data_IF_478312151210
#
_entry.id   IF_478312151210
#
_cell.length_a   1.000
_cell.length_b   1.000
_cell.length_c   1.000
_cell.angle_alpha   90.00
_cell.angle_beta   90.00
_cell.angle_gamma   90.00
#
_symmetry.space_group_name_H-M   'P 1'
#
loop_
_entity.id
_entity.type
_entity.pdbx_description
1 polymer ?
#
# COMPACT_ATOMS: atom_id res chain seq x y z
N UNK A 1 -28.78 13.75 19.36
CA UNK A 1 -27.32 14.06 18.33
C UNK A 1 -26.20 15.18 18.53
N UNK A 2 -26.94 16.56 19.71
CA UNK A 2 -25.73 17.60 20.01
C UNK A 2 -24.44 16.83 20.74
N UNK A 3 -24.86 15.66 21.56
CA UNK A 3 -23.60 15.15 22.15
C UNK A 3 -22.31 14.79 21.53
N UNK A 4 -23.02 14.19 20.38
CA UNK A 4 -21.51 13.84 19.33
C UNK A 4 -21.38 14.48 18.49
N UNK A 5 -22.05 15.56 18.83
CA UNK A 5 -21.52 17.02 17.17
C UNK A 5 -20.62 17.52 18.04
N UNK A 6 -20.78 18.02 19.08
CA UNK A 6 -20.12 18.57 20.01
C UNK A 6 -18.88 18.00 20.15
N UNK A 7 -18.21 16.55 20.70
CA UNK A 7 -17.53 16.03 20.68
C UNK A 7 -16.43 15.95 19.24
N UNK A 8 -17.11 15.91 18.44
CA UNK A 8 -16.29 15.95 17.20
C UNK A 8 -15.59 16.97 16.72
N UNK A 9 -16.74 18.18 17.17
CA UNK A 9 -15.85 19.93 16.41
C UNK A 9 -14.49 19.65 17.81
N UNK A 10 -14.41 19.20 18.69
CA UNK A 10 -13.46 18.92 19.86
C UNK A 10 -12.25 18.23 19.30
N UNK A 11 -12.00 17.74 17.70
CA UNK A 11 -11.15 16.44 18.07
C UNK A 11 -10.31 17.57 16.86
N UNK A 12 -8.99 16.82 17.47
CA UNK A 12 -7.52 17.34 16.87
C UNK A 12 -7.53 17.44 15.42
N UNK A 13 -7.27 17.95 14.69
CA UNK A 13 -6.92 18.29 13.01
C UNK A 13 -5.07 18.37 13.01
N UNK A 14 -4.82 17.39 11.80
CA UNK A 14 -3.73 17.39 11.74
C UNK A 14 -3.33 17.40 10.18
N UNK A 15 -2.00 17.42 9.73
CA UNK A 15 -2.06 17.86 8.24
C UNK A 15 -0.46 16.95 8.06
N UNK A 16 -0.58 16.29 6.96
CA UNK A 16 0.49 15.71 5.94
C UNK A 16 0.76 16.08 4.72
N UNK A 17 1.80 15.80 3.95
CA UNK A 17 2.60 15.65 2.57
C UNK A 17 2.62 14.22 2.00
N UNK A 18 2.22 14.24 1.10
CA UNK A 18 2.24 12.94 0.59
C UNK A 18 2.70 13.19 -1.17
N UNK A 19 3.28 12.62 -1.65
CA UNK A 19 4.00 12.83 -3.31
C UNK A 19 2.90 13.61 -4.57
N UNK A 20 1.92 12.44 -4.45
CA UNK A 20 1.06 12.07 -5.52
C UNK A 20 -0.16 13.94 -5.12
N UNK A 21 0.29 14.41 -4.32
CA UNK A 21 -0.78 15.34 -3.95
C UNK A 21 0.22 16.74 -3.48
N UNK A 22 -0.20 17.71 -4.21
CA UNK A 22 0.77 18.85 -3.98
C UNK A 22 -0.06 19.94 -2.62
N UNK A 23 -0.75 19.73 -2.55
CA UNK A 23 -1.43 20.37 -1.17
C UNK A 23 -1.32 19.34 0.32
N UNK A 24 -1.55 19.75 1.28
CA UNK A 24 -1.61 19.07 2.37
C UNK A 24 -2.83 18.45 2.80
N UNK A 25 -2.88 17.41 3.05
CA UNK A 25 -4.34 16.65 3.05
C UNK A 25 -4.22 16.88 4.85
N UNK A 26 -5.60 17.58 5.09
CA UNK A 26 -6.00 17.65 6.50
C UNK A 26 -6.89 16.15 7.38
N UNK A 27 -6.71 15.96 8.12
CA UNK A 27 -7.06 14.75 8.41
C UNK A 27 -7.50 14.56 10.28
N UNK A 28 -8.41 13.74 11.14
CA UNK A 28 -8.37 14.12 12.53
C UNK A 28 -8.24 12.36 12.53
N UNK A 29 -8.09 11.89 14.03
CA UNK A 29 -7.67 10.80 14.19
C UNK A 29 -8.95 9.70 13.93
N UNK A 30 -8.99 8.44 13.85
CA UNK A 30 -9.63 7.43 13.91
C UNK A 30 -10.64 7.39 15.62
N UNK A 31 -11.79 7.17 15.28
CA UNK A 31 -12.59 7.06 16.71
C UNK A 31 -12.44 5.79 16.86
N UNK A 32 -12.98 5.33 18.20
CA UNK A 32 -13.29 4.08 19.05
C UNK A 32 -13.85 3.10 17.94
N UNK A 33 -15.25 3.82 17.14
CA UNK A 33 -15.61 2.93 16.56
C UNK A 33 -15.32 2.29 14.70
N UNK A 34 -14.16 3.05 14.61
CA UNK A 34 -13.14 2.82 13.30
C UNK A 34 -12.31 2.11 13.88
N UNK A 35 -11.86 1.76 14.47
CA UNK A 35 -10.68 1.09 15.60
C UNK A 35 -11.03 -0.67 15.82
N UNK A 36 -12.50 -0.50 16.60
CA UNK A 36 -13.09 -1.45 17.00
C UNK A 36 -13.79 -2.36 15.43
N UNK A 37 -13.86 -1.44 14.51
CA UNK A 37 -14.07 -2.50 13.39
C UNK A 37 -12.86 -2.71 12.46
N UNK A 38 -11.88 -2.40 12.67
CA UNK A 38 -10.30 -2.52 11.77
C UNK A 38 -10.11 -3.77 13.34
N UNK A 39 -10.35 -3.76 13.77
CA UNK A 39 -9.50 -4.82 15.04
C UNK A 39 -10.60 -6.46 14.73
N UNK A 40 -11.73 -6.05 14.94
CA UNK A 40 -13.06 -7.72 14.24
C UNK A 40 -12.76 -8.04 12.76
N UNK A 41 -12.05 -7.45 11.87
CA UNK A 41 -12.07 -7.54 10.72
C UNK A 41 -10.48 -8.15 10.49
N UNK A 42 -9.39 -7.80 11.17
CA UNK A 42 -8.91 -8.35 11.29
C UNK A 42 -8.58 -9.75 12.12
N UNK A 43 -9.16 -10.23 13.11
CA UNK A 43 -9.59 -11.03 13.71
C UNK A 43 -10.01 -11.95 12.50
N UNK A 44 -10.44 -11.83 11.52
CA UNK A 44 -11.30 -12.94 10.19
C UNK A 44 -10.06 -13.21 9.36
N UNK A 45 -8.93 -12.28 9.61
CA UNK A 45 -7.67 -12.42 8.76
C UNK A 45 -7.97 -12.55 7.61
N UNK A 46 -8.99 -11.96 6.78
CA UNK A 46 -9.07 -11.53 5.20
C UNK A 46 -8.72 -10.62 4.64
N UNK A 47 -7.77 -10.41 3.95
CA UNK A 47 -6.56 -9.00 3.44
C UNK A 47 -7.58 -8.22 2.48
N UNK A 48 -8.81 -8.49 1.65
CA UNK A 48 -9.29 -7.61 1.19
C UNK A 48 -10.68 -6.89 1.85
N UNK A 49 -10.75 -7.52 2.58
CA UNK A 49 -11.67 -6.79 3.61
C UNK A 49 -10.86 -5.92 4.73
N UNK A 50 -9.60 -6.26 5.37
CA UNK A 50 -9.14 -5.38 5.93
C UNK A 50 -8.28 -4.05 5.19
N UNK A 51 -8.13 -4.61 4.07
CA UNK A 51 -8.02 -2.96 3.11
C UNK A 51 -9.26 -2.29 2.88
N UNK A 52 -10.34 -3.06 2.64
CA UNK A 52 -11.50 -2.37 2.31
C UNK A 52 -11.87 -1.40 3.59
N UNK A 53 -11.53 -2.14 4.72
CA UNK A 53 -11.61 -1.12 6.04
C UNK A 53 -10.84 0.00 6.27
N UNK A 54 -9.81 -0.20 5.97
CA UNK A 54 -8.48 0.55 5.54
C UNK A 54 -9.07 1.77 4.82
N UNK A 55 -9.52 1.40 3.97
CA UNK A 55 -10.15 2.41 2.91
C UNK A 55 -11.22 3.43 3.46
N UNK A 56 -12.33 2.95 3.70
CA UNK A 56 -13.44 3.53 4.29
C UNK A 56 -12.85 4.64 5.95
N UNK A 57 -11.96 4.08 6.47
CA UNK A 57 -11.19 4.76 7.48
C UNK A 57 -10.57 6.20 7.61
N UNK A 58 -9.58 5.64 5.84
CA UNK A 58 -9.09 6.74 5.22
C UNK A 58 -9.85 7.92 4.77
N UNK A 59 -10.97 7.39 3.77
CA UNK A 59 -12.20 8.27 3.72
C UNK A 59 -13.19 8.94 4.53
N UNK A 60 -13.35 8.45 5.65
CA UNK A 60 -13.76 8.96 6.73
C UNK A 60 -13.00 9.77 7.75
N UNK A 61 -11.50 9.83 7.95
CA UNK A 61 -10.80 10.56 8.47
C UNK A 61 -9.80 11.91 7.94
N UNK A 62 -9.93 11.94 6.44
CA UNK A 62 -8.96 12.44 5.46
C UNK A 62 -10.14 13.70 5.48
N UNK A 63 -9.58 15.04 4.83
CA UNK A 63 -10.69 15.44 4.04
C UNK A 63 -10.00 15.95 2.80
N UNK A 64 -11.64 15.65 1.44
CA UNK A 64 -11.17 15.43 0.35
C UNK A 64 -9.73 14.20 -0.41
N UNK A 65 -9.79 13.62 0.91
CA UNK A 65 -9.03 12.75 -0.13
C UNK A 65 -9.67 11.87 -1.13
N UNK A 66 -8.81 11.67 -2.41
CA UNK A 66 -9.06 11.08 -3.25
C UNK A 66 -8.55 9.58 -3.57
N UNK A 67 -8.58 8.35 -3.02
CA UNK A 67 -7.87 7.74 -3.12
C UNK A 67 -7.60 6.74 -4.63
N UNK A 68 -7.97 7.51 -5.54
CA UNK A 68 -7.81 6.95 -7.02
C UNK A 68 -6.88 7.71 -7.79
N UNK A 69 -6.23 8.83 -6.85
CA UNK A 69 -4.84 9.79 -7.49
C UNK A 69 -4.24 9.32 -6.51
N UNK A 70 -4.01 8.63 -6.05
CA UNK A 70 -2.55 8.14 -5.17
C UNK A 70 -2.58 6.74 -5.06
N UNK A 71 -1.15 6.43 -4.84
CA UNK A 71 -0.60 5.14 -4.98
C UNK A 71 -0.68 3.99 -4.00
N UNK A 72 -0.93 3.07 -3.70
CA UNK A 72 -1.10 1.80 -2.46
C UNK A 72 -0.18 2.56 -1.56
N UNK A 73 0.95 2.36 -1.98
CA UNK A 73 2.09 2.87 -0.73
C UNK A 73 1.50 4.13 0.49
N UNK A 74 1.30 5.08 -0.94
CA UNK A 74 0.66 6.70 0.11
C UNK A 74 -0.44 5.86 0.88
N UNK A 75 -1.58 5.33 0.01
CA UNK A 75 -2.59 5.05 1.38
C UNK A 75 -2.41 3.99 2.42
N UNK A 76 -1.17 3.49 2.13
CA UNK A 76 -0.48 2.49 3.43
C UNK A 76 0.15 3.53 4.55
N UNK A 77 0.77 4.48 3.88
CA UNK A 77 1.56 5.16 4.55
C UNK A 77 0.64 6.11 5.49
N UNK A 78 -0.30 6.71 4.57
CA UNK A 78 -1.77 8.06 5.53
C UNK A 78 -2.38 6.91 6.56
N UNK A 79 -2.76 5.58 6.15
CA UNK A 79 -3.34 5.11 7.17
C UNK A 79 -2.15 4.67 8.48
N UNK A 80 -0.98 4.34 8.09
CA UNK A 80 0.42 4.34 9.21
C UNK A 80 0.26 5.67 10.47
N UNK A 81 0.10 6.83 9.71
CA UNK A 81 0.39 8.05 10.12
C UNK A 81 -1.27 8.45 10.54
N UNK A 82 -1.98 8.07 10.31
CA UNK A 82 -3.44 8.47 11.01
C UNK A 82 -3.60 7.33 12.12
N UNK A 83 -2.98 6.39 12.57
CA UNK A 83 -2.50 5.32 13.54
C UNK A 83 -1.97 6.08 14.68
N UNK A 84 -0.47 7.17 14.13
CA UNK A 84 0.07 7.24 14.73
C UNK A 84 -0.62 8.67 15.32
N UNK A 85 -0.97 9.17 15.18
CA UNK A 85 -1.82 10.30 16.25
C UNK A 85 -3.24 9.63 17.02
N UNK A 86 -3.59 8.21 16.30
CA UNK A 86 -4.78 7.89 16.96
C UNK A 86 -4.60 7.07 17.97
N UNK A 87 -3.56 6.48 18.16
CA UNK A 87 -3.30 5.26 19.02
C UNK A 87 -1.92 5.88 20.18
N UNK A 88 -0.76 6.42 19.21
CA UNK A 88 0.09 6.68 19.56
C UNK A 88 1.84 6.61 18.40
N UNK A 89 2.50 7.07 18.87
CA UNK A 89 4.11 7.04 18.33
C UNK A 89 4.75 5.69 17.74
N UNK A 90 4.57 4.62 18.90
CA UNK A 90 5.31 3.21 18.75
C UNK A 90 3.97 2.25 18.57
N UNK A 91 4.91 1.45 17.83
CA UNK A 91 4.25 -0.23 17.94
C UNK A 91 5.41 -1.27 18.45
N UNK A 92 4.38 -2.18 18.90
CA UNK A 92 5.20 -3.01 19.83
C UNK A 92 4.60 -4.52 19.01
N UNK A 93 5.89 -5.14 18.36
CA UNK A 93 5.48 -6.39 17.96
C UNK A 93 6.38 -7.18 18.25
N UNK A 94 5.88 -8.33 18.27
CA UNK A 94 6.49 -10.00 18.85
C UNK A 94 7.28 -10.69 17.80
N UNK A 95 8.82 -10.53 18.53
CA UNK A 95 9.65 -11.22 17.36
C UNK A 95 9.93 -12.50 17.95
N UNK A 96 9.90 -13.84 17.21
CA UNK A 96 10.30 -14.87 17.70
C UNK A 96 11.38 -15.32 16.76
N UNK A 97 12.85 -15.46 17.58
CA UNK A 97 13.75 -16.41 17.14
C UNK A 97 13.48 -17.26 16.87
N UNK A 98 14.37 -18.13 15.53
CA UNK A 98 14.30 -19.57 15.60
C UNK A 98 15.38 -19.88 16.24
N UNK A 99 15.64 -19.90 17.52
CA UNK A 99 16.67 -20.46 18.63
C UNK A 99 15.83 -20.18 19.74
N UNK A 100 14.33 -19.52 19.68
CA UNK A 100 14.13 -19.35 21.25
C UNK A 100 12.86 -19.40 21.41
N UNK A 101 12.52 -20.20 22.44
CA UNK A 101 10.93 -20.65 22.88
C UNK A 101 10.26 -19.64 23.23
N UNK A 102 10.83 -17.99 22.92
CA UNK A 102 10.15 -17.33 23.83
C UNK A 102 9.95 -15.76 22.77
N UNK A 103 8.93 -14.95 21.96
CA UNK A 103 9.20 -14.14 21.50
C UNK A 103 9.95 -12.60 22.38
N UNK A 104 10.44 -12.06 21.53
CA UNK A 104 11.21 -11.00 22.42
C UNK A 104 10.21 -9.58 21.73
N UNK A 105 9.79 -8.90 22.52
CA UNK A 105 8.83 -7.61 22.36
C UNK A 105 10.11 -6.36 21.72
N UNK A 106 9.49 -6.05 20.24
CA UNK A 106 10.30 -5.10 19.21
C UNK A 106 9.45 -3.68 19.37
N UNK A 107 9.90 -2.68 20.12
CA UNK A 107 9.36 -1.19 19.35
C UNK A 107 9.77 -0.78 18.37
N UNK A 108 9.13 -0.63 17.22
CA UNK A 108 9.18 0.48 16.04
C UNK A 108 8.78 2.38 16.37
N UNK A 109 9.71 2.91 16.04
CA UNK A 109 8.95 4.59 15.88
C UNK A 109 8.27 4.81 15.04
N UNK A 110 7.05 5.26 14.78
CA UNK A 110 6.17 5.36 13.74
C UNK A 110 6.62 6.39 13.02
N UNK A 111 6.69 7.36 13.56
CA UNK A 111 7.46 8.87 13.24
C UNK A 111 9.15 8.64 12.34
N UNK A 112 9.08 8.18 12.70
CA UNK A 112 10.83 7.35 11.77
C UNK A 112 10.07 6.66 10.47
N UNK A 113 9.69 6.52 10.20
CA UNK A 113 8.45 5.75 8.76
C UNK A 113 8.45 6.92 8.00
N UNK A 114 9.07 6.53 6.84
CA UNK A 114 9.23 7.46 5.97
C UNK A 114 8.14 7.59 4.36
N UNK A 115 8.16 8.94 4.06
CA UNK A 115 6.72 8.41 3.43
C UNK A 115 7.72 8.03 1.68
N UNK A 116 6.58 6.85 0.98
CA UNK A 116 7.23 5.60 0.00
C UNK A 116 7.23 6.49 -1.16
N UNK A 117 8.34 6.40 -1.93
CA UNK A 117 9.16 7.06 -3.06
C UNK A 117 9.52 5.87 -4.20
N UNK A 118 8.91 6.42 -5.48
CA UNK A 118 10.03 5.84 -6.02
C UNK A 118 11.32 5.64 -6.32
N UNK A 119 12.18 4.67 -6.34
CA UNK A 119 13.68 4.44 -5.90
C UNK A 119 14.28 5.17 -7.71
N UNK A 120 13.60 5.07 -8.70
CA UNK A 120 14.17 5.92 -9.49
C UNK A 120 13.10 6.17 -10.59
N UNK A 121 13.25 7.37 -11.08
CA UNK A 121 12.75 7.89 -12.10
C UNK A 121 12.50 7.37 -13.46
N UNK A 122 11.63 6.30 -13.56
CA UNK A 122 11.10 5.52 -15.05
C UNK A 122 10.48 6.11 -15.75
N UNK A 123 10.29 5.70 -17.34
CA UNK A 123 9.28 6.37 -17.70
C UNK A 123 8.00 5.43 -17.49
N UNK A 124 7.22 6.32 -17.57
CA UNK A 124 5.70 5.33 -17.41
C UNK A 124 5.45 4.69 -19.37
N UNK A 125 5.95 5.52 -20.04
CA UNK A 125 5.80 4.63 -21.45
C UNK A 125 6.77 3.98 -21.86
N UNK A 126 6.30 2.74 -21.93
CA UNK A 126 7.40 1.81 -22.28
C UNK A 126 7.24 0.89 -23.74
N UNK A 127 8.13 0.94 -24.79
CA UNK A 127 7.92 0.09 -26.11
C UNK A 127 8.27 -1.06 -25.96
N UNK A 128 7.14 -1.73 -26.17
CA UNK A 128 7.54 -3.27 -26.52
C UNK A 128 7.77 -3.94 -27.92
N UNK A 129 7.15 -2.77 -28.66
CA UNK A 129 7.81 -3.56 -30.07
C UNK A 129 7.70 -1.80 -30.76
N UNK A 130 8.10 -1.89 -32.33
CA UNK A 130 8.25 -0.75 -33.21
C UNK A 130 7.28 0.02 -32.92
N UNK A 131 5.98 -0.84 -32.81
CA UNK A 131 4.42 -0.62 -33.19
C UNK A 131 3.55 -0.55 -31.66
N UNK A 132 3.91 -1.21 -30.85
CA UNK A 132 3.48 -0.87 -29.69
C UNK A 132 4.06 -0.47 -28.39
N UNK A 133 3.17 0.94 -27.70
CA UNK A 133 3.96 1.24 -26.66
C UNK A 133 2.90 1.00 -25.70
N UNK A 134 3.29 1.15 -24.39
CA UNK A 134 2.28 0.98 -23.03
C UNK A 134 2.45 2.08 -22.31
N UNK A 135 1.37 2.92 -21.71
CA UNK A 135 1.69 3.48 -20.66
C UNK A 135 1.55 2.68 -19.11
N UNK A 136 1.82 3.00 -18.19
CA UNK A 136 2.08 2.19 -16.92
C UNK A 136 1.93 3.28 -15.99
N UNK A 137 1.06 2.46 -14.92
CA UNK A 137 0.80 3.81 -13.49
C UNK A 137 1.22 2.66 -12.26
N UNK A 138 1.40 3.08 -11.03
CA UNK A 138 1.20 2.56 -10.10
C UNK A 138 0.10 1.96 -9.75
N UNK A 139 0.17 1.19 -8.46
CA UNK A 139 -1.54 0.77 -8.68
C UNK A 139 -2.09 1.49 -7.57
N UNK A 140 -3.14 1.74 -7.22
CA UNK A 140 -3.80 2.13 -6.22
C UNK A 140 -4.67 0.91 -5.15
N UNK A 141 -4.75 1.68 -3.91
CA UNK A 141 -5.50 0.93 -2.36
C UNK A 141 -6.91 0.16 -3.66
N UNK A 142 -7.64 1.51 -4.45
CA UNK A 142 -9.39 1.02 -4.94
C UNK A 142 -8.36 -0.22 -6.21
N UNK A 143 -7.80 -0.37 -6.87
CA UNK A 143 -7.46 -1.34 -7.71
C UNK A 143 -7.57 -2.72 -7.28
N UNK A 144 -6.20 -2.74 -5.89
CA UNK A 144 -6.44 -4.17 -5.32
C UNK A 144 -7.66 -4.36 -4.77
N UNK A 145 -8.38 -3.77 -4.24
CA UNK A 145 -9.80 -4.20 -3.84
C UNK A 145 -10.78 -4.61 -4.79
N UNK A 146 -10.68 -3.91 -6.19
CA UNK A 146 -11.64 -3.94 -7.28
C UNK A 146 -11.13 -5.57 -7.23
N UNK A 147 -9.90 -5.55 -7.89
CA UNK A 147 -9.22 -7.02 -8.43
C UNK A 147 -9.31 -7.90 -7.62
N UNK A 148 -9.16 -8.24 -6.57
CA UNK A 148 -9.10 -8.72 -5.59
C UNK A 148 -7.79 -9.15 -5.43
N UNK A 149 -6.69 -8.75 -5.97
CA UNK A 149 -5.29 -9.31 -5.54
C UNK A 149 -4.33 -9.39 -4.69
N UNK A 150 -3.89 -10.68 -4.34
CA UNK A 150 -2.79 -10.71 -3.33
C UNK A 150 -1.82 -9.58 -3.81
N UNK A 151 -1.36 -8.95 -2.73
CA UNK A 151 -0.14 -7.96 -2.72
C UNK A 151 0.58 -8.35 -1.91
N UNK A 152 0.55 -9.28 -0.79
CA UNK A 152 1.61 -9.46 0.14
C UNK A 152 1.84 -11.02 -0.27
N UNK A 153 3.19 -11.04 -0.06
CA UNK A 153 3.32 -12.69 -0.63
C UNK A 153 2.53 -13.14 -2.16
N UNK A 154 3.12 -12.40 -2.84
CA UNK A 154 2.13 -12.80 -4.37
C UNK A 154 2.57 -13.85 -4.63
N UNK A 155 1.40 -14.90 -5.82
CA UNK A 155 2.02 -15.74 -6.03
C UNK A 155 2.38 -15.21 -7.63
N UNK A 156 2.83 -16.09 -8.63
CA UNK A 156 3.31 -16.03 -10.06
C UNK A 156 1.99 -15.25 -10.50
N UNK A 157 0.59 -15.95 -10.79
CA UNK A 157 -0.61 -15.40 -11.21
C UNK A 157 -0.67 -13.89 -10.44
N UNK A 158 -0.54 -13.79 -9.55
CA UNK A 158 -0.86 -12.88 -8.66
C UNK A 158 -0.41 -11.35 -9.34
N UNK A 159 1.35 -11.46 -9.56
CA UNK A 159 2.18 -10.91 -10.51
C UNK A 159 1.59 -10.42 -11.77
N UNK A 160 1.47 -11.35 -12.56
CA UNK A 160 0.78 -11.16 -14.42
C UNK A 160 -0.23 -10.45 -13.84
N UNK A 161 -1.26 -10.24 -12.89
CA UNK A 161 -2.54 -9.44 -12.55
C UNK A 161 -2.45 -8.06 -12.03
N UNK A 162 -1.47 -8.24 -10.97
CA UNK A 162 -0.83 -6.60 -10.79
C UNK A 162 0.01 -6.14 -12.11
N UNK A 163 0.38 -6.54 -12.79
CA UNK A 163 1.46 -6.26 -14.34
C UNK A 163 0.31 -5.82 -14.83
N UNK A 164 -0.74 -6.64 -15.03
CA UNK A 164 -1.88 -6.12 -16.05
C UNK A 164 -3.05 -5.08 -15.42
N UNK A 165 -2.89 -4.59 -14.05
CA UNK A 165 -3.84 -3.75 -13.72
C UNK A 165 -2.45 -2.22 -13.94
N UNK A 166 -1.75 -2.54 -13.87
CA UNK A 166 -0.75 -1.53 -14.21
C UNK A 166 -0.80 -1.15 -15.41
N UNK A 167 -1.28 -1.21 -16.52
CA UNK A 167 -1.20 -1.11 -17.56
C UNK A 167 -2.38 0.17 -17.84
N UNK A 168 -2.29 1.73 -18.39
CA UNK A 168 -2.87 2.13 -18.20
C UNK A 168 -3.44 2.47 -19.44
N UNK A 169 -2.67 2.39 -20.62
CA UNK A 169 -3.05 2.45 -21.95
C UNK A 169 -2.63 1.57 -23.00
N UNK A 170 -2.74 0.87 -24.05
CA UNK A 170 -2.16 0.34 -25.09
C UNK A 170 -2.13 0.85 -26.36
N UNK A 171 -0.75 1.72 -26.82
CA UNK A 171 -0.88 2.23 -28.50
C UNK A 171 -0.11 1.61 -29.90
N UNK A 172 -1.08 0.93 -30.31
CA UNK A 172 -0.84 0.08 -31.82
C UNK A 172 -0.60 0.97 -32.79
N UNK A 173 0.37 1.58 -33.35
CA UNK A 173 0.05 2.73 -34.18
C UNK A 173 -0.16 3.91 -33.97
N UNK A 174 -1.46 4.44 -34.91
CA UNK A 174 -2.21 5.59 -34.94
C UNK A 174 -3.02 5.20 -33.33
N UNK A 175 -3.96 4.15 -32.93
CA UNK A 175 -5.05 3.44 -31.81
C UNK A 175 -4.68 3.63 -30.93
N UNK A 176 -5.25 4.20 -30.14
CA UNK A 176 -5.12 4.23 -28.33
C UNK A 176 -6.16 3.21 -27.51
N UNK A 177 -5.93 2.06 -27.34
CA UNK A 177 -7.08 1.94 -26.41
C UNK A 177 -6.38 1.96 -24.88
N UNK A 178 -7.51 2.59 -24.46
CA UNK A 178 -7.57 2.86 -22.27
C UNK A 178 -7.87 1.74 -22.09
N UNK A 179 -7.14 1.91 -20.97
CA UNK A 179 -7.24 0.73 -19.70
C UNK A 179 -8.34 0.54 -19.69
N UNK A 180 -9.53 1.27 -19.47
CA UNK A 180 -11.03 1.35 -19.19
C UNK A 180 -11.52 0.04 -20.33
N UNK A 181 -11.20 0.49 -21.59
CA UNK A 181 -11.47 -0.33 -23.06
C UNK A 181 -11.21 -2.02 -22.88
N UNK A 182 -10.42 -1.74 -22.23
CA UNK A 182 -9.92 -3.52 -22.56
C UNK A 182 -10.08 -4.34 -20.84
N UNK A 183 -10.42 -5.29 -21.07
CA UNK A 183 -10.69 -5.79 -20.17
C UNK A 183 -9.43 -6.72 -19.31
N UNK A 184 -9.55 -6.99 -17.60
CA UNK A 184 -8.25 -7.50 -17.03
C UNK A 184 -7.91 -8.73 -17.78
N UNK A 185 -8.61 -9.26 -18.11
CA UNK A 185 -8.29 -10.97 -18.95
C UNK A 185 -7.75 -10.80 -20.13
N UNK A 186 -7.64 -9.87 -21.14
CA UNK A 186 -7.24 -9.31 -22.24
C UNK A 186 -6.00 -8.84 -21.93
N UNK A 187 -5.49 -7.89 -21.20
CA UNK A 187 -4.54 -7.60 -20.48
C UNK A 187 -3.50 -8.66 -19.77
N UNK A 188 -4.02 -10.04 -19.49
CA UNK A 188 -3.00 -10.82 -18.84
C UNK A 188 -3.05 -11.54 -20.33
N UNK A 189 -3.70 -12.10 -20.99
CA UNK A 189 -3.91 -12.72 -22.17
C UNK A 189 -2.58 -11.44 -23.14
N UNK A 190 -2.48 -10.32 -22.85
CA UNK A 190 -1.86 -9.75 -23.62
C UNK A 190 0.10 -9.83 -22.58
N UNK A 191 -0.02 -10.13 -21.77
CA UNK A 191 1.24 -10.10 -20.84
C UNK A 191 2.14 -11.27 -20.97
N UNK A 192 1.14 -12.40 -21.08
CA UNK A 192 1.72 -13.98 -20.97
C UNK A 192 1.84 -14.43 -22.72
N UNK A 193 1.59 -13.35 -23.60
CA UNK A 193 1.93 -13.79 -24.88
C UNK A 193 3.05 -12.73 -25.36
N UNK A 194 3.61 -12.09 -24.36
CA UNK A 194 5.12 -11.23 -24.58
C UNK A 194 6.20 -12.35 -24.14
N UNK A 195 7.31 -11.67 -24.62
CA UNK A 195 8.75 -12.06 -24.66
C UNK A 195 9.32 -12.30 -23.30
N UNK A 196 10.28 -12.71 -23.12
CA UNK A 196 11.04 -12.60 -21.36
C UNK A 196 11.52 -11.15 -21.59
N UNK A 197 12.40 -10.97 -22.61
CA UNK A 197 12.88 -9.06 -22.62
C UNK A 197 11.43 -7.86 -22.80
N UNK A 198 10.34 -8.34 -22.94
CA UNK A 198 9.04 -7.55 -23.20
C UNK A 198 8.82 -7.33 -21.91
N UNK A 199 8.36 -8.37 -21.01
CA UNK A 199 7.57 -8.39 -19.83
C UNK A 199 8.95 -8.07 -18.78
N UNK A 200 10.24 -8.09 -18.90
CA UNK A 200 11.53 -7.52 -17.87
C UNK A 200 11.02 -6.27 -18.07
N UNK A 201 10.89 -5.51 -19.22
CA UNK A 201 10.47 -3.97 -18.92
C UNK A 201 9.58 -3.54 -17.96
N UNK A 202 8.37 -4.23 -17.84
CA UNK A 202 7.13 -4.06 -17.15
C UNK A 202 7.44 -4.32 -16.17
N UNK A 203 8.14 -5.36 -16.02
CA UNK A 203 8.78 -5.81 -14.07
C UNK A 203 9.68 -4.83 -13.50
N UNK A 204 10.60 -4.25 -14.61
CA UNK A 204 11.71 -3.05 -13.58
C UNK A 204 10.47 -2.02 -13.49
N UNK A 205 9.74 -1.52 -14.04
CA UNK A 205 8.41 -0.62 -13.54
C UNK A 205 7.98 -1.36 -12.36
N UNK A 206 7.53 -2.40 -12.17
CA UNK A 206 7.14 -3.31 -11.30
C UNK A 206 7.88 -3.15 -9.54
N UNK A 207 9.02 -3.19 -10.16
CA UNK A 207 9.98 -3.72 -8.78
C UNK A 207 10.93 -2.54 -8.18
N UNK A 208 10.49 -1.24 -9.11
CA UNK A 208 10.87 0.24 -8.59
C UNK A 208 9.64 0.88 -7.90
N UNK A 209 8.48 0.48 -8.27
CA UNK A 209 7.08 0.74 -7.74
C UNK A 209 7.16 1.13 -5.68
N UNK A 210 6.71 2.54 -5.49
CA UNK A 210 6.94 2.91 -4.27
C UNK A 210 6.09 1.86 -3.46
N UNK A 211 7.17 1.42 -2.20
CA UNK A 211 6.40 0.00 -1.14
C UNK A 211 6.24 1.11 -0.12
N UNK A 212 5.47 1.07 0.93
CA UNK A 212 6.04 0.86 2.73
C UNK A 212 6.99 0.72 2.93
N UNK A 213 8.06 1.14 3.22
CA UNK A 213 9.50 0.24 3.40
C UNK A 213 10.09 0.82 5.03
N UNK A 214 10.47 -0.14 6.04
CA UNK A 214 10.54 0.39 7.37
C UNK A 214 11.94 -0.22 7.90
N UNK A 215 13.22 -0.11 7.12
CA UNK A 215 14.10 -0.57 8.19
C UNK A 215 14.72 0.02 8.74
N UNK A 216 14.91 -1.01 10.06
CA UNK A 216 15.48 -0.54 11.73
C UNK A 216 16.18 -1.48 12.79
N UNK A 217 17.10 -0.79 13.59
CA UNK A 217 17.83 -2.16 14.17
C UNK A 217 17.34 -2.08 15.23
N UNK A 218 17.60 -3.48 16.49
CA UNK A 218 17.20 -3.26 17.72
C UNK A 218 17.81 -4.44 18.04
N UNK A 219 18.39 -4.19 19.60
CA UNK A 219 18.92 -5.02 20.28
C UNK A 219 18.72 -6.03 21.06
N UNK A 220 18.76 -7.60 20.60
CA UNK A 220 18.14 -8.72 21.43
C UNK A 220 18.87 -9.61 22.01
N UNK A 221 19.20 -9.22 23.16
CA UNK A 221 20.60 -10.49 24.08
C UNK A 221 21.70 -9.42 23.64
N UNK A 222 21.98 -8.45 24.03
CA UNK A 222 22.81 -8.02 23.16
C UNK A 222 23.71 -7.80 22.17
N UNK A 223 22.73 -8.03 20.98
CA UNK A 223 23.22 -8.55 19.80
C UNK A 223 22.43 -7.84 18.62
N UNK A 224 22.82 -6.38 17.86
CA UNK A 224 21.83 -5.85 17.06
C UNK A 224 21.72 -6.84 15.83
N UNK A 225 20.27 -6.37 15.88
CA UNK A 225 19.50 -6.93 14.50
C UNK A 225 18.85 -6.15 13.72
N UNK A 226 19.09 -6.08 12.43
CA UNK A 226 18.12 -5.30 11.63
C UNK A 226 17.16 -5.90 11.48
N UNK A 227 16.39 -5.54 11.00
CA UNK A 227 14.43 -5.68 10.88
C UNK A 227 14.38 -5.11 9.61
N UNK A 228 13.37 -5.30 8.97
CA UNK A 228 12.38 -4.81 7.88
C UNK A 228 10.95 -5.09 8.09
N UNK A 229 10.23 -3.63 8.00
CA UNK A 229 8.79 -3.88 7.62
C UNK A 229 8.03 -3.55 6.38
N UNK A 230 7.34 -4.43 5.76
CA UNK A 230 6.91 -4.07 4.50
C UNK A 230 4.95 -3.76 4.41
N UNK A 231 4.59 -2.94 4.33
CA UNK A 231 3.18 -2.48 3.97
C UNK A 231 2.59 -2.85 5.06
N UNK A 232 1.25 -2.51 4.89
CA UNK A 232 0.41 -2.55 6.40
C UNK A 232 0.55 -3.79 6.78
N UNK A 233 0.73 -4.87 6.35
CA UNK A 233 0.41 -6.31 6.86
C UNK A 233 1.78 -6.38 7.63
N UNK A 234 2.63 -6.29 7.93
CA UNK A 234 3.96 -6.11 9.00
C UNK A 234 3.66 -5.11 10.15
N UNK A 235 3.24 -3.94 9.84
CA UNK A 235 2.92 -2.91 10.85
C UNK A 235 1.58 -2.99 11.86
N UNK A 236 0.57 -4.05 11.57
CA UNK A 236 -0.25 -4.71 12.12
C UNK A 236 -0.41 -5.54 12.90
N UNK A 237 0.95 -6.51 12.93
CA UNK A 237 1.59 -7.55 13.32
C UNK A 237 1.00 -8.75 12.51
N UNK A 238 -0.10 -8.54 11.82
CA UNK A 238 -0.91 -9.98 10.77
C UNK A 238 -0.09 -11.01 10.89
N UNK A 239 1.46 -10.70 10.33
CA UNK A 239 2.22 -12.29 10.74
C UNK A 239 3.56 -11.63 12.13
N UNK A 240 3.65 -12.83 12.27
CA UNK A 240 4.80 -13.19 12.90
C UNK A 240 6.21 -12.88 12.42
N UNK A 241 6.71 -11.85 13.09
CA UNK A 241 8.03 -11.46 12.60
C UNK A 241 9.24 -13.13 12.64
N UNK A 242 9.41 -13.59 11.39
CA UNK A 242 9.70 -14.76 12.07
C UNK A 242 11.37 -14.70 11.91
#
# INVERSE_FOLDING_TARGET
>A
MKLVEMLKSELPEYSIKIPSIDNDLLFRPFLVKEEKTLLLVSEEGNMTDILRTVKNILESCFTDLDLSSITLAEAEYLFLKLREKSVGEKLELMYKDTGSSMPYPITVELNKVKVPKRTKKLNDSISITEKINITLSDITLNDVIKENVQIYNPTQDDIIKILSIMIKTINVGEETLTGSDISIKEKIDFIENMTEKQLEKILTFYTNAPSLDHKFTHTINDEEKEFELKGLNDFFGLVSLT
#
